data_IF_187531269215
#
_entry.id   IF_187531269215
#
_cell.length_a   1.000
_cell.length_b   1.000
_cell.length_c   1.000
_cell.angle_alpha   90.00
_cell.angle_beta   90.00
_cell.angle_gamma   90.00
#
_symmetry.space_group_name_H-M   'P 1'
#
loop_
_entity.id
_entity.type
_entity.pdbx_description
1 polymer ?
#
# COMPACT_ATOMS: atom_id res chain seq x y z
N UNK A 1 28.88 -19.19 -19.15
CA UNK A 1 27.70 -18.78 -19.88
C UNK A 1 26.29 -19.09 -18.32
N UNK A 2 26.88 -19.46 -17.24
CA UNK A 2 26.48 -20.00 -16.12
C UNK A 2 26.11 -18.83 -15.25
N UNK A 3 26.68 -17.93 -15.13
CA UNK A 3 26.73 -16.91 -14.02
C UNK A 3 25.49 -16.13 -13.93
N UNK A 4 24.91 -15.77 -15.42
CA UNK A 4 23.71 -14.85 -15.59
C UNK A 4 22.26 -15.62 -15.18
N UNK A 5 22.37 -16.96 -15.31
CA UNK A 5 21.18 -17.49 -15.15
C UNK A 5 21.13 -17.23 -13.53
N UNK A 6 21.91 -17.80 -12.88
CA UNK A 6 21.78 -17.82 -10.79
C UNK A 6 21.33 -16.65 -10.50
N UNK A 7 21.92 -15.28 -11.32
CA UNK A 7 21.24 -14.28 -10.72
C UNK A 7 19.90 -13.90 -11.30
N UNK A 8 19.44 -14.39 -12.55
CA UNK A 8 18.00 -14.20 -12.81
C UNK A 8 16.84 -15.19 -11.95
N UNK A 9 17.02 -16.40 -11.80
CA UNK A 9 16.69 -17.05 -10.89
C UNK A 9 15.97 -16.25 -9.27
N UNK A 10 17.44 -15.78 -8.37
CA UNK A 10 17.61 -14.93 -7.43
C UNK A 10 16.14 -14.32 -7.61
N UNK A 11 15.80 -13.39 -8.11
CA UNK A 11 14.47 -11.98 -8.47
C UNK A 11 13.16 -12.78 -8.96
N UNK A 12 13.39 -14.02 -9.10
CA UNK A 12 11.81 -15.02 -9.66
C UNK A 12 11.22 -15.54 -8.07
N UNK A 13 12.70 -15.64 -7.35
CA UNK A 13 12.17 -16.55 -6.04
C UNK A 13 11.74 -15.49 -4.84
N UNK A 14 12.52 -14.12 -5.02
CA UNK A 14 12.09 -13.25 -3.98
C UNK A 14 10.52 -12.60 -4.52
N UNK A 15 10.47 -11.93 -6.09
CA UNK A 15 9.41 -12.06 -5.60
C UNK A 15 7.96 -12.85 -5.82
N UNK A 16 7.98 -14.02 -5.67
CA UNK A 16 7.32 -15.27 -5.17
C UNK A 16 7.24 -15.38 -3.55
N UNK A 17 8.23 -14.84 -3.31
CA UNK A 17 8.41 -15.19 -1.75
C UNK A 17 7.63 -14.10 -1.03
N UNK A 18 8.10 -12.70 -1.74
CA UNK A 18 7.18 -11.68 -1.07
C UNK A 18 5.71 -11.75 -1.89
N UNK A 19 5.44 -11.86 -2.78
CA UNK A 19 3.76 -12.71 -3.15
C UNK A 19 3.18 -13.49 -1.96
N UNK A 20 3.82 -14.82 -1.23
CA UNK A 20 3.39 -15.86 -0.60
C UNK A 20 3.61 -14.64 0.60
N UNK A 21 4.48 -14.17 1.12
CA UNK A 21 4.39 -13.50 2.35
C UNK A 21 3.25 -12.23 2.20
N UNK A 22 2.66 -11.90 1.45
CA UNK A 22 1.56 -10.88 1.59
C UNK A 22 0.33 -11.81 1.54
N UNK A 23 0.20 -13.01 1.10
CA UNK A 23 -0.60 -13.86 1.23
C UNK A 23 -0.66 -13.93 2.85
N UNK A 24 0.01 -14.51 3.03
CA UNK A 24 0.15 -14.99 5.11
C UNK A 24 -0.05 -13.97 5.61
N UNK A 25 0.49 -12.31 5.85
CA UNK A 25 0.27 -11.18 6.21
C UNK A 25 -1.04 -11.16 6.17
N UNK A 26 -1.97 -11.17 4.92
CA UNK A 26 -3.08 -11.25 4.56
C UNK A 26 -4.37 -11.39 4.85
N UNK A 27 -4.72 -12.49 3.80
CA UNK A 27 -5.56 -13.16 3.62
C UNK A 27 -5.76 -14.16 4.51
N UNK A 28 -4.98 -14.90 4.25
CA UNK A 28 -4.23 -16.41 4.75
C UNK A 28 -4.53 -15.74 6.45
N UNK A 29 -3.79 -14.62 7.22
CA UNK A 29 -4.06 -14.98 8.34
C UNK A 29 -5.34 -14.47 9.07
N UNK A 30 -6.11 -13.34 8.23
CA UNK A 30 -7.68 -13.21 9.00
C UNK A 30 -8.34 -14.68 8.29
N UNK A 31 -8.41 -15.35 7.20
CA UNK A 31 -9.36 -16.55 7.44
C UNK A 31 -9.13 -17.57 8.39
N UNK A 32 -7.74 -17.73 9.02
CA UNK A 32 -7.48 -18.55 9.78
C UNK A 32 -8.14 -18.29 11.07
N UNK A 33 -8.16 -17.00 11.51
CA UNK A 33 -8.47 -16.03 12.74
C UNK A 33 -10.47 -16.00 12.88
N UNK A 34 -10.76 -16.28 11.50
CA UNK A 34 -12.14 -16.41 11.49
C UNK A 34 -12.68 -18.34 11.50
N UNK A 35 -11.43 -19.12 11.33
CA UNK A 35 -11.39 -20.47 11.36
C UNK A 35 -11.48 -20.70 13.12
N UNK A 36 -10.77 -20.03 13.46
CA UNK A 36 -10.61 -20.14 14.87
C UNK A 36 -12.23 -19.91 15.93
N UNK A 37 -12.50 -18.74 15.56
CA UNK A 37 -13.75 -18.59 16.13
C UNK A 37 -14.85 -19.44 15.38
N UNK A 38 -14.96 -19.61 13.97
CA UNK A 38 -16.07 -20.86 14.42
C UNK A 38 -15.98 -22.01 14.77
N UNK A 39 -15.16 -22.62 15.02
CA UNK A 39 -14.28 -23.71 16.04
C UNK A 39 -14.76 -23.66 17.79
N UNK A 40 -14.56 -22.20 17.75
CA UNK A 40 -15.06 -21.82 19.16
C UNK A 40 -16.13 -21.53 19.38
N UNK A 41 -17.30 -21.15 18.38
CA UNK A 41 -18.76 -21.29 17.85
C UNK A 41 -19.61 -22.56 18.00
N UNK A 42 -18.25 -24.10 17.69
CA UNK A 42 -19.08 -24.92 17.54
C UNK A 42 -18.76 -25.54 18.73
N UNK A 43 -17.98 -25.37 19.98
CA UNK A 43 -17.18 -25.45 21.02
C UNK A 43 -18.66 -25.05 22.11
N UNK A 44 -19.51 -24.40 21.57
CA UNK A 44 -20.26 -23.53 22.39
C UNK A 44 -21.95 -24.38 22.12
N UNK A 45 -21.40 -24.32 20.45
CA UNK A 45 -22.66 -25.49 19.97
C UNK A 45 -23.11 -27.07 21.00
N UNK A 46 -21.45 -27.38 21.36
CA UNK A 46 -21.47 -28.75 21.59
C UNK A 46 -22.00 -28.81 23.38
N UNK A 47 -22.26 -27.53 24.17
CA UNK A 47 -23.10 -27.65 25.12
C UNK A 47 -21.78 -27.59 26.54
N UNK A 48 -20.41 -27.28 26.33
CA UNK A 48 -19.67 -27.54 27.18
C UNK A 48 -18.51 -26.64 27.55
N UNK A 49 -18.70 -25.34 27.06
CA UNK A 49 -17.60 -24.65 27.19
C UNK A 49 -18.64 -22.79 27.36
N UNK A 50 -18.78 -21.96 28.76
CA UNK A 50 -18.90 -21.12 28.90
C UNK A 50 -19.03 -19.72 27.85
N UNK A 51 -20.44 -19.11 27.37
CA UNK A 51 -20.28 -17.87 26.66
C UNK A 51 -19.01 -17.29 26.77
N UNK A 52 -18.11 -17.43 28.02
CA UNK A 52 -17.44 -16.03 28.47
C UNK A 52 -15.99 -16.27 27.23
N UNK A 53 -15.83 -17.72 27.18
CA UNK A 53 -14.70 -18.48 26.87
C UNK A 53 -14.48 -17.98 25.09
N UNK A 54 -15.68 -17.68 24.40
CA UNK A 54 -16.26 -17.73 22.80
C UNK A 54 -15.94 -15.90 23.01
N UNK A 55 -16.03 -14.73 23.82
CA UNK A 55 -15.92 -13.75 24.07
C UNK A 55 -14.94 -13.35 24.12
N UNK A 56 -13.54 -14.26 25.00
CA UNK A 56 -12.42 -13.41 25.29
C UNK A 56 -11.49 -13.53 23.78
N UNK A 57 -11.71 -15.29 23.54
CA UNK A 57 -11.16 -15.35 21.99
C UNK A 57 -11.75 -14.22 20.81
N UNK A 58 -12.92 -13.93 20.65
CA UNK A 58 -13.34 -12.86 19.95
C UNK A 58 -12.78 -11.39 20.09
N UNK A 59 -12.57 -11.00 21.23
CA UNK A 59 -11.86 -9.65 21.84
C UNK A 59 -10.40 -9.77 21.09
N UNK A 60 -9.59 -10.92 21.62
CA UNK A 60 -8.33 -10.80 21.23
C UNK A 60 -7.87 -10.77 19.65
N UNK A 61 -8.74 -11.81 19.14
CA UNK A 61 -8.52 -11.50 17.29
C UNK A 61 -9.01 -10.31 16.79
N UNK A 62 -9.97 -9.38 16.91
CA UNK A 62 -10.35 -8.20 16.72
C UNK A 62 -8.70 -7.29 17.18
N UNK A 63 -8.89 -7.20 18.28
CA UNK A 63 -7.39 -6.54 18.53
C UNK A 63 -6.42 -7.04 17.68
N UNK A 64 -5.44 -8.18 17.64
CA UNK A 64 -4.42 -8.49 17.09
C UNK A 64 -4.47 -8.12 15.69
N UNK A 65 -5.67 -7.93 14.74
CA UNK A 65 -5.99 -8.00 13.77
C UNK A 65 -6.79 -6.49 12.93
N UNK A 66 -7.46 -5.95 14.00
CA UNK A 66 -7.71 -5.21 13.79
C UNK A 66 -7.24 -3.57 14.26
N UNK A 67 -6.26 -3.78 15.40
CA UNK A 67 -5.51 -2.68 15.69
C UNK A 67 -4.63 -1.80 14.89
N UNK A 68 -3.86 -2.74 13.94
CA UNK A 68 -2.87 -2.26 13.09
C UNK A 68 -3.90 -1.76 12.03
N UNK A 69 -4.62 -2.10 11.82
CA UNK A 69 -5.59 -1.68 10.49
C UNK A 69 -6.32 0.00 10.72
N UNK A 70 -7.13 0.07 12.08
CA UNK A 70 -7.24 1.05 12.72
C UNK A 70 -6.12 2.06 12.89
N UNK A 71 -5.16 1.60 13.29
CA UNK A 71 -3.57 2.44 13.35
C UNK A 71 -3.29 3.27 11.86
N UNK A 72 -3.32 2.24 10.90
CA UNK A 72 -3.20 2.81 9.64
C UNK A 72 -4.16 3.69 8.79
N UNK A 73 -5.32 3.54 9.49
CA UNK A 73 -6.59 4.40 8.93
C UNK A 73 -6.34 6.17 10.03
N UNK A 74 -5.64 5.81 11.27
CA UNK A 74 -5.49 7.30 11.49
C UNK A 74 -4.04 7.38 11.55
N UNK A 75 -3.53 7.02 11.07
CA UNK A 75 -1.95 7.78 10.56
C UNK A 75 -1.97 7.57 8.75
N UNK A 76 -2.96 7.34 8.12
CA UNK A 76 -2.92 7.65 6.91
C UNK A 76 -4.26 8.96 6.50
N UNK A 77 -5.16 9.30 7.54
CA UNK A 77 -5.70 10.39 7.57
C UNK A 77 -5.10 11.60 8.20
N UNK A 78 -3.82 11.50 9.08
CA UNK A 78 -3.41 12.95 9.37
C UNK A 78 -2.38 12.77 8.09
N UNK A 79 -2.35 14.13 8.02
CA UNK A 79 -1.05 14.72 6.63
C UNK A 79 0.21 14.48 7.30
N UNK A 80 0.88 13.52 6.73
CA UNK A 80 2.55 13.28 7.13
C UNK A 80 3.22 14.81 6.64
N UNK A 81 3.06 15.83 7.49
CA UNK A 81 4.30 16.91 7.50
C UNK A 81 5.64 16.56 7.85
N UNK A 82 5.89 15.47 7.52
CA UNK A 82 7.19 15.19 6.90
C UNK A 82 8.24 16.14 5.74
N UNK A 83 7.96 17.04 5.67
CA UNK A 83 9.08 18.02 5.43
C UNK A 83 9.16 19.17 6.08
N UNK A 84 10.98 19.68 6.48
CA UNK A 84 11.29 20.81 6.72
C UNK A 84 10.42 21.92 6.27
N UNK A 85 9.47 22.26 7.08
CA UNK A 85 8.62 22.93 7.42
C UNK A 85 9.79 24.65 6.76
N UNK A 86 10.10 25.01 5.48
CA UNK A 86 10.39 25.89 5.17
C UNK A 86 9.87 26.85 5.18
N UNK A 87 9.60 28.05 6.82
CA UNK A 87 9.05 29.10 6.46
C UNK A 87 9.51 29.78 5.56
N UNK A 88 8.44 29.94 4.03
CA UNK A 88 9.32 30.82 3.02
C UNK A 88 8.38 32.35 3.95
N UNK A 89 9.56 33.40 3.64
CA UNK A 89 9.55 34.57 4.73
C UNK A 89 8.86 35.30 3.39
N UNK A 90 6.86 35.47 3.81
CA UNK A 90 6.62 36.43 2.75
C UNK A 90 7.38 37.39 2.14
N UNK A 91 7.66 36.93 0.68
CA UNK A 91 7.93 37.51 -0.57
C UNK A 91 7.24 38.67 -0.94
N UNK A 92 7.15 40.00 -0.42
CA UNK A 92 6.62 41.37 -1.08
C UNK A 92 5.76 40.74 -2.81
N UNK A 93 4.88 41.21 -2.93
CA UNK A 93 4.06 40.95 -3.97
C UNK A 93 5.27 42.03 -5.28
N UNK A 94 5.47 40.93 -5.85
CA UNK A 94 6.21 41.45 -7.64
C UNK A 94 4.79 41.34 -8.44
N UNK A 95 5.21 42.61 -9.35
CA UNK A 95 3.74 43.08 -9.91
C UNK A 95 4.50 41.96 -11.84
N UNK A 96 2.80 40.97 -11.75
CA UNK A 96 2.77 40.25 -12.57
C UNK A 96 2.91 40.58 -13.87
N UNK A 97 4.30 40.40 -14.72
CA UNK A 97 3.85 40.40 -16.14
C UNK A 97 3.61 39.21 -16.85
N UNK A 98 2.56 38.58 -17.33
CA UNK A 98 1.72 37.33 -17.75
C UNK A 98 3.16 36.65 -19.08
N UNK A 99 3.28 35.22 -18.17
CA UNK A 99 2.97 34.16 -19.03
C UNK A 99 3.74 34.56 -20.09
N UNK A 100 4.94 33.21 -19.63
CA UNK A 100 5.25 32.27 -20.59
C UNK A 100 6.10 31.34 -20.63
N UNK A 101 5.12 29.94 -20.23
CA UNK A 101 6.15 29.10 -19.92
C UNK A 101 7.25 28.56 -20.75
N UNK A 102 8.33 28.22 -19.82
CA UNK A 102 9.14 27.73 -20.07
C UNK A 102 9.43 26.17 -21.12
N UNK A 103 10.01 27.54 -22.17
CA UNK A 103 10.34 26.66 -23.62
C UNK A 103 11.52 26.01 -22.84
N UNK A 104 11.65 24.84 -22.37
CA UNK A 104 13.03 23.65 -22.18
C UNK A 104 12.66 23.32 -24.04
N UNK A 105 14.05 22.95 -24.45
CA UNK A 105 14.15 22.57 -25.83
C UNK A 105 13.95 21.41 -26.29
N UNK A 106 13.34 20.65 -25.28
CA UNK A 106 12.98 19.20 -26.05
C UNK A 106 12.39 18.96 -27.94
N UNK A 107 13.72 18.97 -28.60
CA UNK A 107 13.69 18.32 -29.53
C UNK A 107 12.97 17.21 -29.73
N UNK A 108 11.83 17.13 -30.57
CA UNK A 108 10.63 15.72 -30.66
C UNK A 108 10.67 15.23 -32.14
N UNK A 109 11.71 14.74 -32.23
CA UNK A 109 12.08 13.77 -33.57
C UNK A 109 11.23 12.80 -33.65
N UNK A 110 10.38 13.06 -33.04
CA UNK A 110 9.45 12.18 -33.71
C UNK A 110 7.39 12.84 -33.87
N UNK A 111 7.74 13.68 -34.66
CA UNK A 111 6.26 13.99 -35.50
C UNK A 111 6.10 13.04 -36.56
N UNK A 112 5.21 12.52 -36.74
CA UNK A 112 5.07 11.26 -37.80
C UNK A 112 4.02 12.47 -38.76
N UNK A 113 3.41 13.54 -38.39
CA UNK A 113 2.32 14.22 -39.30
C UNK A 113 3.31 15.92 -39.60
N UNK A 114 3.96 16.06 -39.54
CA UNK A 114 5.12 16.81 -40.31
C UNK A 114 5.03 16.79 -41.81
N UNK A 115 4.62 15.56 -42.24
CA UNK A 115 4.28 15.37 -43.43
C UNK A 115 3.08 15.31 -44.62
N UNK A 116 2.39 15.96 -43.56
CA UNK A 116 0.85 16.15 -44.45
C UNK A 116 -0.22 16.85 -44.99
N UNK A 117 0.68 18.07 -44.70
CA UNK A 117 0.52 19.41 -45.14
C UNK A 117 0.89 20.19 -46.57
N UNK A 118 0.59 19.64 -47.64
CA UNK A 118 -0.33 20.58 -48.86
C UNK A 118 1.42 20.60 -49.84
N UNK A 119 1.11 20.87 -50.97
CA UNK A 119 -0.31 20.93 -52.22
C UNK A 119 -1.03 19.62 -52.54
#
# INVERSE_FOLDING_TARGET
MNDASIYADGHSLEAAALWIQGLILGQVGTSIAVLAIAIIGLNMLRGTLSARDGVRSLLGCFILFGAPAIAHGVMGTLPRSTGPEVIVPLQPPVPSLHKEKQSSPSINPFDPYAGQSAP
#
